data_IF_879983897859
#
_entry.id   IF_879983897859
#
_cell.length_a   1.000
_cell.length_b   1.000
_cell.length_c   1.000
_cell.angle_alpha   90.00
_cell.angle_beta   90.00
_cell.angle_gamma   90.00
#
_symmetry.space_group_name_H-M   'P 1'
#
loop_
_entity.id
_entity.type
_entity.pdbx_description
1 polymer ?
#
# COMPACT_ATOMS: atom_id res chain seq x y z
N UNK A 1 4.92 37.00 -22.56
CA UNK A 1 4.80 35.61 -23.39
C UNK A 1 4.50 34.13 -22.48
N UNK A 2 2.74 34.42 -22.35
CA UNK A 2 1.77 33.59 -21.67
C UNK A 2 2.18 32.28 -22.16
N UNK A 3 2.93 31.60 -21.40
CA UNK A 3 3.04 29.85 -21.05
C UNK A 3 1.74 29.20 -20.96
N UNK A 4 1.56 29.26 -22.11
CA UNK A 4 -0.01 28.33 -22.52
C UNK A 4 0.92 26.79 -21.78
N UNK A 5 0.41 26.61 -20.64
CA UNK A 5 0.31 24.93 -19.99
C UNK A 5 -0.77 24.37 -20.57
N UNK A 6 -0.26 23.15 -21.66
CA UNK A 6 -1.04 21.98 -21.57
C UNK A 6 -1.84 21.46 -20.23
N UNK A 7 -3.10 21.08 -20.76
CA UNK A 7 -3.76 20.10 -19.53
C UNK A 7 -3.02 18.84 -19.38
N UNK A 8 -2.17 18.14 -20.11
CA UNK A 8 -1.20 17.15 -20.00
C UNK A 8 -0.24 17.38 -19.33
N UNK A 9 0.99 18.97 -19.44
CA UNK A 9 1.84 19.07 -17.98
C UNK A 9 1.22 19.50 -16.81
N UNK A 10 -0.01 20.07 -16.70
CA UNK A 10 -0.41 20.29 -15.35
C UNK A 10 -0.69 18.46 -14.29
N UNK A 11 -0.78 17.33 -15.21
CA UNK A 11 -0.86 16.29 -14.80
C UNK A 11 0.58 15.73 -14.51
N UNK A 12 1.45 15.87 -15.32
CA UNK A 12 2.68 16.00 -15.25
C UNK A 12 3.70 16.24 -13.75
N UNK A 13 3.16 18.53 -13.78
CA UNK A 13 3.80 18.32 -12.47
C UNK A 13 3.28 17.61 -10.92
N UNK A 14 2.12 17.06 -10.88
CA UNK A 14 1.78 16.65 -9.85
C UNK A 14 2.51 15.36 -9.41
N UNK A 15 2.50 14.38 -10.59
CA UNK A 15 3.15 13.02 -10.34
C UNK A 15 4.25 13.07 -9.81
N UNK A 16 5.01 13.83 -9.33
CA UNK A 16 6.61 13.62 -8.43
C UNK A 16 6.18 13.31 -7.03
N UNK A 17 4.63 14.39 -6.69
CA UNK A 17 4.47 14.55 -5.58
C UNK A 17 3.86 12.92 -5.11
N UNK A 18 3.14 12.26 -6.16
CA UNK A 18 2.63 10.89 -5.72
C UNK A 18 3.35 9.54 -5.70
N UNK A 19 4.74 10.11 -6.03
CA UNK A 19 6.07 8.67 -5.94
C UNK A 19 6.32 8.45 -4.46
N UNK A 20 6.64 9.52 -3.65
CA UNK A 20 6.51 9.64 -2.27
C UNK A 20 5.58 8.34 -1.91
N UNK A 21 4.24 8.46 -1.70
CA UNK A 21 3.26 7.84 -1.23
C UNK A 21 3.04 6.71 -1.95
N UNK A 22 3.51 6.27 -3.27
CA UNK A 22 3.59 5.25 -3.91
C UNK A 22 4.54 4.51 -3.40
N UNK A 23 5.68 4.57 -3.21
CA UNK A 23 6.74 3.95 -2.68
C UNK A 23 6.49 3.55 -1.22
N UNK A 24 5.96 4.11 -0.26
CA UNK A 24 5.51 4.08 1.22
C UNK A 24 4.57 3.18 1.08
N UNK A 25 3.48 3.06 0.12
CA UNK A 25 2.47 2.02 -0.01
C UNK A 25 3.19 0.36 -0.35
N UNK A 26 3.86 0.57 -1.35
CA UNK A 26 4.49 -0.66 -2.06
C UNK A 26 5.47 -1.23 -0.72
N UNK A 27 6.23 -0.15 0.07
CA UNK A 27 7.24 -0.67 1.52
C UNK A 27 6.16 -1.64 2.28
N UNK A 28 5.06 -0.87 2.63
CA UNK A 28 4.31 -1.33 3.91
C UNK A 28 3.43 -2.68 3.38
N UNK A 29 3.17 -2.54 2.02
CA UNK A 29 2.21 -3.66 1.64
C UNK A 29 4.06 -4.90 1.47
N UNK A 30 4.38 -4.75 0.68
CA UNK A 30 5.65 -5.92 1.02
C UNK A 30 6.11 -6.75 2.13
N UNK A 31 6.77 -5.30 2.90
CA UNK A 31 6.52 -5.72 4.49
C UNK A 31 5.58 -6.29 5.30
N UNK A 32 3.67 -6.12 4.93
CA UNK A 32 3.10 -7.09 5.67
C UNK A 32 2.97 -8.59 4.95
N UNK A 33 2.95 -8.29 3.63
CA UNK A 33 3.17 -10.06 3.02
C UNK A 33 4.40 -10.47 3.46
N UNK A 34 5.44 -10.14 3.98
CA UNK A 34 6.84 -10.75 4.04
C UNK A 34 6.13 -11.35 5.65
N UNK A 35 5.69 -10.06 6.45
CA UNK A 35 5.11 -10.74 7.93
C UNK A 35 4.42 -11.72 7.89
N UNK A 36 3.65 -11.98 7.46
CA UNK A 36 2.28 -12.56 6.82
C UNK A 36 2.81 -14.19 6.43
N UNK A 37 3.80 -14.15 5.71
CA UNK A 37 4.28 -15.34 5.09
C UNK A 37 5.08 -16.23 5.74
N UNK A 38 5.54 -15.59 7.11
CA UNK A 38 6.32 -16.47 8.13
C UNK A 38 5.30 -16.62 9.11
N UNK A 39 4.29 -16.09 9.49
CA UNK A 39 3.30 -16.32 10.28
C UNK A 39 2.59 -17.60 9.53
N UNK A 40 2.65 -18.92 10.54
CA UNK A 40 2.00 -20.09 10.47
C UNK A 40 -0.25 -19.58 10.57
N UNK A 41 -0.41 -18.99 11.87
CA UNK A 41 -1.44 -18.88 12.33
C UNK A 41 -1.79 -17.29 12.64
N UNK A 42 -2.02 -16.58 11.19
CA UNK A 42 -2.44 -15.08 11.65
C UNK A 42 -4.16 -15.02 12.48
N UNK A 43 -4.56 -13.55 12.97
CA UNK A 43 -5.82 -13.56 14.38
C UNK A 43 -6.41 -13.64 13.07
N UNK A 44 -7.66 -13.57 13.44
CA UNK A 44 -9.15 -13.60 13.02
C UNK A 44 -9.58 -14.26 11.59
N UNK A 45 -8.47 -14.07 10.66
CA UNK A 45 -8.64 -14.42 9.30
C UNK A 45 -7.54 -15.56 8.60
N UNK A 46 -7.71 -16.41 7.61
CA UNK A 46 -6.77 -17.49 7.61
C UNK A 46 -5.54 -16.61 6.42
N UNK A 47 -4.60 -17.09 6.42
CA UNK A 47 -3.33 -16.20 5.62
C UNK A 47 -3.79 -16.02 4.47
N UNK A 48 -4.84 -17.00 3.78
CA UNK A 48 -5.04 -16.34 2.17
C UNK A 48 -5.63 -14.78 2.01
N UNK A 49 -6.79 -14.94 3.32
CA UNK A 49 -7.52 -13.56 3.32
C UNK A 49 -7.01 -12.29 3.53
N UNK A 50 -6.00 -12.47 4.53
CA UNK A 50 -4.83 -11.50 4.92
C UNK A 50 -4.03 -10.89 3.93
N UNK A 51 -4.06 -12.00 3.11
CA UNK A 51 -3.47 -11.24 1.23
C UNK A 51 -4.05 -10.74 0.91
N UNK A 52 -5.32 -11.26 0.79
CA UNK A 52 -6.02 -10.50 0.08
C UNK A 52 -6.14 -9.08 0.44
N UNK A 53 -6.67 -8.89 2.13
CA UNK A 53 -6.99 -7.99 2.41
C UNK A 53 -5.75 -6.53 1.86
N UNK A 54 -4.46 -7.16 2.54
CA UNK A 54 -2.87 -6.58 1.93
C UNK A 54 -3.00 -5.88 0.77
N UNK A 55 -3.24 -7.23 -0.42
CA UNK A 55 -3.35 -6.40 -1.54
C UNK A 55 -4.04 -5.16 -2.09
N UNK A 56 -5.54 -5.69 -1.66
CA UNK A 56 -6.95 -4.58 -2.54
C UNK A 56 -7.10 -3.80 -1.39
N UNK A 57 -6.42 -3.68 -0.14
CA UNK A 57 -6.38 -2.87 0.94
C UNK A 57 -5.77 -0.99 0.74
N UNK A 58 -5.14 -1.41 -0.03
CA UNK A 58 -4.08 -0.35 -0.41
C UNK A 58 -3.12 -0.19 0.54
N UNK A 59 -3.27 1.33 1.22
CA UNK A 59 -2.45 1.49 2.57
C UNK A 59 -3.25 1.00 3.36
N UNK A 60 -4.17 0.79 3.41
CA UNK A 60 -5.16 0.87 4.54
C UNK A 60 -5.68 -1.20 5.19
N UNK A 61 -5.01 -1.66 3.83
CA UNK A 61 -5.04 -3.18 3.95
C UNK A 61 -3.80 -3.64 4.97
N UNK A 62 -2.54 -3.31 4.33
CA UNK A 62 -1.44 -3.72 5.60
C UNK A 62 -1.28 -3.05 6.98
N UNK A 63 -1.80 -1.79 6.95
CA UNK A 63 -2.08 -1.10 8.36
C UNK A 63 -3.13 -1.68 9.22
N UNK A 64 -4.65 -2.18 9.08
CA UNK A 64 -5.39 -3.50 9.22
C UNK A 64 -4.23 -4.65 10.01
N UNK A 65 -3.97 -5.42 9.03
CA UNK A 65 -2.90 -6.48 9.00
C UNK A 65 -2.25 -6.34 10.39
N UNK A 66 -1.29 -4.85 10.27
CA UNK A 66 -0.30 -4.52 11.46
C UNK A 66 -0.95 -4.84 12.54
N UNK A 67 -1.84 -3.79 12.93
CA UNK A 67 -2.37 -3.90 13.84
C UNK A 67 -3.78 -4.83 14.62
N UNK A 68 -4.21 -5.94 14.04
CA UNK A 68 -4.85 -6.92 14.19
C UNK A 68 -4.76 -8.08 14.14
N UNK A 69 -4.51 -8.46 12.63
CA UNK A 69 -3.88 -9.80 11.74
C UNK A 69 -2.62 -10.40 12.43
N UNK A 70 -1.63 -9.63 12.50
CA UNK A 70 -0.29 -9.40 12.79
C UNK A 70 -0.31 -10.96 14.11
N UNK A 71 -1.01 -10.77 15.48
CA UNK A 71 -1.09 -11.46 15.96
C UNK A 71 0.37 -11.29 16.95
N UNK A 72 0.65 -11.32 18.21
CA UNK A 72 2.05 -11.84 18.59
C UNK A 72 2.55 -13.19 18.04
#
# INVERSE_FOLDING_TARGET
>A
MEIVITPFERFLQILPYLIPVLVLQLILMVVALVDLSHREKPRFLPKWAWALVIILGELIGPIIYFIFGRGE
#
